data_IF_079006356329
#
_entry.id   IF_079006356329
#
_cell.length_a   1.000
_cell.length_b   1.000
_cell.length_c   1.000
_cell.angle_alpha   90.00
_cell.angle_beta   90.00
_cell.angle_gamma   90.00
#
_symmetry.space_group_name_H-M   'P 1'
#
loop_
_entity.id
_entity.type
_entity.pdbx_description
1 polymer ?
#
# COMPACT_ATOMS: atom_id res chain seq x y z
N UNK A 1 10.62 4.09 0.07
CA UNK A 1 10.73 3.05 1.17
C UNK A 1 11.75 2.49 1.43
N UNK A 2 13.05 2.15 0.70
CA UNK A 2 13.79 1.29 0.57
C UNK A 2 15.37 1.53 2.04
N UNK A 3 15.16 3.18 2.20
CA UNK A 3 15.68 3.48 3.58
C UNK A 3 15.28 2.91 4.20
N UNK A 4 14.11 2.95 5.07
CA UNK A 4 12.70 2.52 6.20
C UNK A 4 12.88 1.00 6.14
N UNK A 5 13.03 0.72 4.67
CA UNK A 5 13.50 -1.19 4.63
C UNK A 5 14.60 -1.28 5.18
N UNK A 6 16.13 -0.90 4.63
CA UNK A 6 17.39 -1.23 5.40
C UNK A 6 17.26 -0.77 7.08
N UNK A 7 16.67 0.25 7.45
CA UNK A 7 16.51 0.50 9.10
C UNK A 7 16.11 -0.96 9.57
N UNK A 8 14.72 -1.87 8.99
CA UNK A 8 14.14 -1.97 9.78
C UNK A 8 14.61 -4.30 9.38
N UNK A 9 15.64 -3.99 8.38
CA UNK A 9 15.71 -5.18 8.14
C UNK A 9 16.87 -6.15 8.84
N UNK A 10 16.88 -7.24 9.37
CA UNK A 10 17.20 -8.47 10.47
C UNK A 10 18.91 -8.67 9.92
N UNK A 11 19.96 -8.11 10.57
CA UNK A 11 20.94 -8.36 10.10
C UNK A 11 22.13 -8.87 11.05
N UNK A 12 22.84 -9.65 11.11
CA UNK A 12 24.25 -9.70 12.14
C UNK A 12 24.44 -8.63 12.84
N UNK A 13 25.00 -7.70 11.65
CA UNK A 13 24.85 -6.24 12.47
C UNK A 13 23.98 -5.57 13.23
N UNK A 14 24.99 -4.53 14.39
CA UNK A 14 23.86 -3.75 15.27
C UNK A 14 22.98 -3.13 14.63
N UNK A 15 21.34 -3.29 14.89
CA UNK A 15 20.24 -3.57 14.41
C UNK A 15 19.87 -2.44 15.66
N UNK A 16 20.22 -1.23 16.27
CA UNK A 16 19.66 -0.61 17.42
C UNK A 16 17.80 -0.85 17.53
N UNK A 17 17.09 -0.11 16.39
CA UNK A 17 15.85 0.04 16.63
C UNK A 17 15.12 -1.32 16.94
N UNK A 18 15.60 -2.42 16.31
CA UNK A 18 14.72 -3.84 16.42
C UNK A 18 14.26 -4.19 18.11
N UNK A 19 15.74 -4.17 18.90
CA UNK A 19 15.05 -4.88 20.17
C UNK A 19 14.22 -3.89 21.18
N UNK A 20 13.96 -2.88 21.02
CA UNK A 20 13.00 -1.85 21.72
C UNK A 20 11.33 -2.20 21.21
N UNK A 21 10.97 -3.15 21.56
CA UNK A 21 9.29 -3.53 21.35
C UNK A 21 8.64 -2.82 21.29
N UNK A 22 7.87 -1.54 21.88
CA UNK A 22 6.81 -1.07 22.12
C UNK A 22 7.43 0.20 21.29
N UNK A 23 8.62 0.59 21.53
CA UNK A 23 9.11 1.96 20.75
C UNK A 23 9.11 1.77 19.21
N UNK A 24 9.34 0.40 18.95
CA UNK A 24 10.00 -0.52 17.25
C UNK A 24 8.30 -0.35 17.04
N UNK A 25 7.62 -0.41 17.49
CA UNK A 25 6.12 -0.45 17.14
C UNK A 25 5.61 1.01 16.59
N UNK A 26 6.02 2.22 17.72
CA UNK A 26 6.07 3.64 17.27
C UNK A 26 6.43 4.14 16.86
N UNK A 27 7.86 3.68 16.10
CA UNK A 27 8.53 3.88 15.08
C UNK A 27 8.32 3.54 13.99
N UNK A 28 7.47 2.57 13.63
CA UNK A 28 6.90 1.96 12.57
C UNK A 28 5.79 2.83 12.16
N UNK A 29 5.18 3.20 13.32
CA UNK A 29 3.82 3.44 13.26
C UNK A 29 4.07 5.34 12.29
N UNK A 30 4.95 5.83 13.15
CA UNK A 30 5.46 7.32 12.39
C UNK A 30 6.11 7.36 11.18
N UNK A 31 6.87 6.70 11.47
CA UNK A 31 7.79 6.07 9.92
C UNK A 31 6.60 6.04 8.53
N UNK A 32 5.54 5.39 8.61
CA UNK A 32 4.74 4.98 7.61
C UNK A 32 3.85 6.45 7.94
N UNK A 33 3.30 6.76 8.69
CA UNK A 33 1.85 8.05 8.73
C UNK A 33 3.42 8.97 8.00
N UNK A 34 4.44 9.55 7.98
CA UNK A 34 5.29 10.46 7.83
C UNK A 34 5.05 10.13 6.10
N UNK A 35 5.47 8.78 5.57
CA UNK A 35 5.59 8.55 4.47
C UNK A 35 4.13 8.90 3.65
N UNK A 36 3.52 8.59 4.39
CA UNK A 36 1.96 8.68 3.72
C UNK A 36 1.37 9.91 3.62
N UNK A 37 1.93 10.70 4.59
CA UNK A 37 1.87 12.13 4.31
C UNK A 37 2.39 13.21 3.15
N UNK A 38 3.72 12.51 3.18
CA UNK A 38 4.75 13.22 2.28
C UNK A 38 3.98 12.78 0.69
N UNK A 39 3.15 11.29 0.46
CA UNK A 39 3.06 10.62 -0.82
C UNK A 39 1.62 11.71 -1.38
N UNK A 40 0.85 12.05 -1.20
CA UNK A 40 0.10 13.02 -1.82
C UNK A 40 0.42 14.70 -2.39
N UNK A 41 1.80 15.50 -1.44
CA UNK A 41 2.03 16.49 -1.89
C UNK A 41 3.45 15.92 -2.88
N UNK A 42 3.94 14.39 -3.30
CA UNK A 42 4.80 14.18 -3.94
C UNK A 42 4.01 14.22 -5.97
N UNK A 43 3.30 13.86 -5.39
CA UNK A 43 1.51 13.66 -6.76
C UNK A 43 1.70 15.20 -6.78
N UNK A 44 1.45 16.17 -6.39
CA UNK A 44 0.67 17.21 -6.82
C UNK A 44 1.77 17.98 -7.49
N UNK A 45 3.21 18.07 -6.82
CA UNK A 45 3.83 18.53 -7.56
C UNK A 45 4.78 18.05 -8.58
N UNK A 46 4.47 17.04 -8.94
CA UNK A 46 5.17 15.66 -9.88
C UNK A 46 3.75 15.24 -11.01
N UNK A 47 2.86 16.14 -11.47
CA UNK A 47 1.94 15.96 -12.14
C UNK A 47 2.49 15.43 -13.82
N UNK A 48 3.05 16.29 -14.40
CA UNK A 48 4.15 15.87 -15.66
C UNK A 48 4.74 15.09 -15.80
N UNK A 49 5.50 14.68 -14.91
CA UNK A 49 6.47 13.38 -14.99
C UNK A 49 5.68 12.16 -14.79
N UNK A 50 4.26 12.11 -13.92
CA UNK A 50 3.56 10.97 -13.56
C UNK A 50 2.21 10.77 -14.98
N UNK A 51 2.67 11.51 -16.35
CA UNK A 51 1.84 12.02 -17.56
C UNK A 51 -0.24 11.96 -17.21
N UNK A 52 -0.40 12.55 -16.17
CA UNK A 52 -1.55 12.88 -16.03
C UNK A 52 -2.44 13.87 -16.82
N UNK A 53 -1.28 14.50 -17.74
CA UNK A 53 -1.83 14.94 -18.84
C UNK A 53 -2.67 14.33 -20.39
N UNK A 54 -1.87 13.42 -19.90
CA UNK A 54 -2.76 12.15 -21.04
C UNK A 54 -4.46 11.90 -20.91
N UNK A 55 -4.58 11.55 -19.32
CA UNK A 55 -6.04 11.60 -18.69
C UNK A 55 -6.16 12.83 -18.97
N UNK A 56 -6.32 14.05 -18.85
CA UNK A 56 -6.68 15.69 -18.95
C UNK A 56 -7.38 15.28 -20.36
N UNK A 57 -6.88 14.71 -21.33
CA UNK A 57 -7.37 15.19 -22.59
C UNK A 57 -8.11 13.64 -22.48
N UNK A 58 -8.21 12.49 -22.42
CA UNK A 58 -9.23 11.41 -22.39
C UNK A 58 -10.13 11.77 -21.26
N UNK A 59 -10.17 12.00 -20.16
CA UNK A 59 -11.31 13.24 -19.51
C UNK A 59 -11.82 13.85 -20.39
N UNK A 60 -11.23 14.98 -21.08
CA UNK A 60 -11.94 15.95 -21.61
C UNK A 60 -12.62 15.01 -22.92
N UNK A 61 -12.05 14.09 -23.08
CA UNK A 61 -12.79 13.31 -24.25
C UNK A 61 -14.20 12.76 -23.85
N UNK A 62 -14.27 12.41 -23.04
CA UNK A 62 -15.61 11.97 -22.08
C UNK A 62 -16.28 13.24 -21.72
N UNK A 63 -16.34 14.57 -21.36
CA UNK A 63 -16.20 14.81 -20.59
C UNK A 63 -17.14 16.50 -21.49
N UNK A 64 -16.90 16.06 -22.94
CA UNK A 64 -17.19 17.08 -24.15
C UNK A 64 -18.75 17.19 -24.88
N UNK A 65 -19.45 17.39 -23.49
CA UNK A 65 -21.06 17.35 -23.26
C UNK A 65 -21.27 18.80 -22.08
N UNK A 66 -20.51 19.26 -21.15
CA UNK A 66 -21.02 20.44 -20.93
C UNK A 66 -19.66 21.22 -20.08
N UNK A 67 -19.46 22.28 -20.53
CA UNK A 67 -19.25 23.06 -19.78
C UNK A 67 -17.32 23.26 -18.66
N UNK A 68 -16.73 24.24 -19.71
CA UNK A 68 -15.73 24.64 -19.42
C UNK A 68 -15.12 25.15 -18.35
N UNK A 69 -15.97 25.56 -17.26
CA UNK A 69 -15.70 26.92 -16.28
C UNK A 69 -15.04 26.68 -14.83
N UNK A 70 -14.75 25.39 -14.68
CA UNK A 70 -14.40 24.82 -13.58
C UNK A 70 -13.11 24.35 -13.45
N UNK A 71 -12.21 24.52 -14.30
CA UNK A 71 -10.81 23.41 -14.72
C UNK A 71 -10.19 24.17 -13.31
N UNK A 72 -10.65 24.47 -11.63
CA UNK A 72 -9.86 24.41 -10.76
C UNK A 72 -9.03 23.11 -10.33
N UNK A 73 -7.85 23.68 -11.17
CA UNK A 73 -6.44 22.47 -10.74
C UNK A 73 -6.42 21.34 -9.87
N UNK A 74 -7.31 20.46 -10.80
CA UNK A 74 -7.33 18.79 -9.78
C UNK A 74 -6.31 18.19 -10.58
N UNK A 75 -5.84 18.00 -9.13
CA UNK A 75 -4.66 17.11 -8.76
C UNK A 75 -5.16 15.20 -9.14
N UNK A 76 -5.06 14.89 -9.80
CA UNK A 76 -5.40 13.57 -10.29
C UNK A 76 -4.44 12.64 -9.61
N UNK A 77 -5.08 11.82 -8.78
CA UNK A 77 -4.29 10.63 -8.04
C UNK A 77 -4.24 9.44 -8.55
N UNK A 78 -3.11 9.41 -8.94
CA UNK A 78 -3.01 7.74 -9.55
C UNK A 78 -3.62 6.41 -9.12
N UNK A 79 -4.12 5.50 -9.58
CA UNK A 79 -4.77 4.74 -9.36
C UNK A 79 -3.96 3.56 -7.77
N UNK A 80 -3.26 3.09 -8.03
CA UNK A 80 -2.15 3.20 -6.84
C UNK A 80 -2.11 3.68 -5.33
N UNK A 81 -3.46 5.06 -5.54
CA UNK A 81 -3.57 5.28 -4.41
C UNK A 81 -4.38 5.13 -3.33
N UNK A 82 -4.40 4.02 -2.34
CA UNK A 82 -5.31 3.37 -1.78
C UNK A 82 -6.23 4.08 -1.54
N UNK A 83 -8.17 4.18 -1.38
CA UNK A 83 -8.90 4.50 -1.74
C UNK A 83 -9.66 5.58 -2.20
N UNK A 84 -8.67 5.89 -3.42
CA UNK A 84 -9.26 7.18 -4.51
C UNK A 84 -10.05 5.88 -5.64
N UNK A 85 -11.23 7.05 -5.82
CA UNK A 85 -12.22 6.22 -7.01
C UNK A 85 -11.54 5.52 -8.02
N UNK A 86 -10.70 6.03 -8.58
CA UNK A 86 -9.70 5.36 -9.19
C UNK A 86 -9.44 3.88 -8.88
N UNK A 87 -8.56 3.50 -8.13
CA UNK A 87 -8.36 2.39 -7.84
C UNK A 87 -9.54 1.89 -7.19
N UNK A 88 -10.80 1.62 -6.77
CA UNK A 88 -11.97 0.64 -6.47
C UNK A 88 -12.11 0.51 -7.96
N UNK A 89 -12.12 1.29 -8.86
CA UNK A 89 -13.07 0.98 -10.22
C UNK A 89 -12.10 0.13 -11.49
N UNK A 90 -10.74 0.28 -10.70
CA UNK A 90 -9.38 -0.87 -11.15
C UNK A 90 -9.63 -2.06 -10.31
N UNK A 91 -9.79 -2.76 -9.56
CA UNK A 91 -9.88 -3.55 -8.89
C UNK A 91 -11.74 -4.02 -9.32
N UNK A 92 -12.47 -3.27 -9.58
CA UNK A 92 -14.04 -3.47 -10.16
C UNK A 92 -13.46 -4.44 -11.75
N UNK A 93 -12.53 -3.52 -12.33
CA UNK A 93 -12.28 -4.34 -13.45
C UNK A 93 -11.74 -5.45 -13.48
N UNK A 94 -10.62 -5.63 -12.56
CA UNK A 94 -9.98 -6.60 -12.48
C UNK A 94 -10.68 -8.00 -12.19
N UNK A 95 -11.78 -7.67 -10.80
CA UNK A 95 -12.57 -8.68 -10.96
C UNK A 95 -13.59 -9.01 -11.59
N UNK A 96 -14.12 -8.00 -12.71
CA UNK A 96 -15.52 -8.62 -14.14
C UNK A 96 -14.34 -9.08 -15.00
N UNK A 97 -12.92 -9.01 -15.02
CA UNK A 97 -12.10 -9.69 -16.00
C UNK A 97 -12.45 -11.18 -15.69
N UNK A 98 -11.95 -11.24 -14.56
CA UNK A 98 -11.56 -12.69 -13.64
C UNK A 98 -13.10 -13.46 -13.93
N UNK A 99 -14.05 -13.10 -13.45
CA UNK A 99 -15.52 -13.30 -14.02
C UNK A 99 -15.58 -14.01 -15.30
N UNK A 100 -15.33 -12.84 -16.06
CA UNK A 100 -15.61 -13.32 -17.73
C UNK A 100 -14.49 -14.45 -17.79
N UNK A 101 -13.37 -14.81 -17.31
CA UNK A 101 -12.26 -15.70 -17.90
C UNK A 101 -12.80 -16.72 -17.06
N UNK A 102 -12.73 -16.77 -15.89
CA UNK A 102 -12.81 -17.96 -15.21
C UNK A 102 -14.56 -18.57 -14.49
N UNK A 103 -15.56 -17.75 -15.17
CA UNK A 103 -16.99 -17.60 -14.55
C UNK A 103 -16.97 -16.93 -13.09
N UNK A 104 -17.87 -17.44 -12.42
CA UNK A 104 -18.54 -16.76 -11.01
C UNK A 104 -18.13 -17.62 -9.95
N UNK A 105 -17.26 -16.91 -8.95
CA UNK A 105 -16.59 -17.72 -7.99
C UNK A 105 -18.32 -18.24 -7.29
N UNK A 106 -17.83 -19.60 -7.18
CA UNK A 106 -18.52 -20.47 -5.87
C UNK A 106 -18.20 -20.51 -5.16
N UNK A 107 -17.08 -20.45 -5.07
CA UNK A 107 -16.43 -21.30 -3.34
C UNK A 107 -15.62 -19.55 -2.74
N UNK A 108 -16.45 -19.28 -1.03
CA UNK A 108 -15.45 -18.83 -0.74
C UNK A 108 -15.21 -18.94 0.28
N UNK A 109 -13.80 -19.12 0.61
CA UNK A 109 -13.26 -20.13 1.88
C UNK A 109 -12.72 -18.91 2.73
N UNK A 110 -13.34 -18.92 4.20
CA UNK A 110 -12.95 -18.02 5.17
C UNK A 110 -11.64 -18.51 6.02
N UNK A 111 -10.69 -18.46 5.77
CA UNK A 111 -9.86 -18.74 7.05
C UNK A 111 -9.37 -17.79 8.39
N UNK A 112 -10.15 -18.47 8.98
CA UNK A 112 -10.33 -18.30 10.88
C UNK A 112 -8.65 -18.66 11.25
N UNK A 113 -8.00 -17.23 11.44
CA UNK A 113 -6.67 -17.26 12.54
C UNK A 113 -7.15 -17.50 14.17
N UNK A 114 -6.36 -18.21 14.78
CA UNK A 114 -6.23 -18.06 15.81
C UNK A 114 -5.05 -18.19 16.90
N UNK A 115 -4.42 -16.95 17.55
CA UNK A 115 -3.29 -16.24 17.79
C UNK A 115 -3.10 -17.25 18.44
N UNK A 116 -3.62 -18.88 19.33
CA UNK A 116 -3.14 -19.60 20.31
C UNK A 116 -2.94 -20.86 19.86
N UNK A 117 -2.87 -20.86 18.00
CA UNK A 117 -2.90 -22.07 17.70
C UNK A 117 -0.65 -22.23 18.01
N UNK A 118 -0.02 -23.65 17.95
CA UNK A 118 0.99 -24.49 17.80
C UNK A 118 1.97 -23.87 16.83
N UNK A 119 0.97 -23.72 15.67
CA UNK A 119 2.29 -23.27 14.66
C UNK A 119 2.22 -22.06 14.52
N UNK A 120 1.90 -21.36 15.38
CA UNK A 120 1.34 -19.55 15.57
C UNK A 120 2.96 -19.51 16.40
N UNK A 121 2.64 -20.35 17.31
CA UNK A 121 3.92 -20.13 18.71
C UNK A 121 4.90 -20.27 18.39
N UNK A 122 5.12 -21.24 17.52
CA UNK A 122 6.43 -22.35 16.73
C UNK A 122 7.03 -21.55 15.95
N UNK A 123 6.10 -20.50 15.29
CA UNK A 123 6.86 -19.03 13.94
C UNK A 123 7.88 -18.33 15.20
N UNK A 124 6.58 -17.74 16.10
CA UNK A 124 7.34 -16.61 16.45
C UNK A 124 8.11 -17.29 17.84
N UNK A 125 8.36 -18.28 18.56
CA UNK A 125 9.68 -18.74 19.13
C UNK A 125 10.94 -19.50 18.30
N UNK A 126 10.49 -19.70 16.82
CA UNK A 126 12.15 -19.77 16.30
C UNK A 126 12.55 -18.68 16.32
N UNK A 127 11.95 -17.00 15.94
CA UNK A 127 12.12 -15.86 15.77
C UNK A 127 13.15 -15.20 17.12
N UNK A 128 12.64 -16.16 18.34
CA UNK A 128 13.14 -15.88 19.31
C UNK A 128 14.74 -16.96 19.83
N UNK A 129 14.19 -17.81 19.25
CA UNK A 129 15.67 -18.79 19.44
C UNK A 129 16.78 -18.46 18.68
N UNK A 130 16.37 -17.89 17.34
CA UNK A 130 17.45 -16.75 16.56
C UNK A 130 18.42 -16.00 17.54
N UNK A 131 17.63 -14.99 18.50
CA UNK A 131 17.74 -13.99 19.09
C UNK A 131 18.95 -14.43 20.18
N UNK A 132 18.54 -15.76 20.73
CA UNK A 132 19.46 -16.33 21.87
C UNK A 132 20.67 -16.91 21.71
N UNK A 133 20.67 -17.26 20.17
CA UNK A 133 21.89 -18.16 19.42
C UNK A 133 23.06 -17.04 18.90
N UNK A 134 22.31 -15.84 18.81
CA UNK A 134 24.05 -14.67 18.54
C UNK A 134 23.51 -13.47 19.83
N UNK A 135 23.27 -14.27 21.02
CA UNK A 135 24.03 -13.59 22.77
C UNK A 135 25.02 -14.33 22.94
#
# INVERSE_FOLDING_TARGET
MEFYAFRIMIRTSSNHILPYRQLFHQYKVDMYAKIESERPLYIKLNQQKLRVEEFIHLRDAITNDGNVTYIVRMVNLPATYISNSRHMHEYVQDVMTYVRSYGRPDLFNTFTYNTAWSEIKKELATVNHQRTAMM
#
